data_IF_100795264175
#
_entry.id   IF_100795264175
#
_cell.length_a   1.000
_cell.length_b   1.000
_cell.length_c   1.000
_cell.angle_alpha   90.00
_cell.angle_beta   90.00
_cell.angle_gamma   90.00
#
_symmetry.space_group_name_H-M   'P 1'
#
loop_
_entity.id
_entity.type
_entity.pdbx_description
1 polymer ?
#
# COMPACT_ATOMS: atom_id res chain seq x y z
N UNK A 1 -14.83 -0.67 -5.54
CA UNK A 1 -14.31 1.23 -4.06
C UNK A 1 -14.40 2.39 -4.89
N UNK A 2 -14.85 3.15 -3.91
CA UNK A 2 -14.82 4.62 -4.68
C UNK A 2 -13.82 5.74 -4.20
N UNK A 3 -12.65 5.60 -4.74
CA UNK A 3 -11.61 6.78 -3.98
C UNK A 3 -11.89 8.27 -4.64
N UNK A 4 -13.03 8.58 -5.30
CA UNK A 4 -13.20 9.78 -5.72
C UNK A 4 -13.25 11.12 -4.75
N UNK A 5 -13.71 10.91 -3.52
CA UNK A 5 -13.85 11.66 -2.61
C UNK A 5 -12.51 11.70 -1.98
N UNK A 6 -10.95 11.43 -2.32
CA UNK A 6 -9.89 10.87 -1.63
C UNK A 6 -9.24 12.74 -2.77
N UNK A 7 -8.17 13.53 -2.44
CA UNK A 7 -7.41 14.06 -2.21
C UNK A 7 -6.22 13.78 -1.87
N UNK A 8 -5.07 13.44 -1.26
CA UNK A 8 -4.05 12.81 -1.19
C UNK A 8 -3.62 11.34 -1.07
N UNK A 9 -2.82 10.69 -1.80
CA UNK A 9 -2.46 9.28 -1.71
C UNK A 9 -0.72 9.79 -1.22
N UNK A 10 -0.67 9.03 -0.05
CA UNK A 10 0.56 8.84 0.62
C UNK A 10 0.38 6.93 0.02
N UNK A 11 2.00 6.99 -1.15
CA UNK A 11 1.86 5.39 -1.61
C UNK A 11 3.67 5.19 -0.99
N UNK A 12 3.56 4.35 -0.16
CA UNK A 12 3.78 4.36 1.00
C UNK A 12 4.77 2.87 0.64
N UNK A 13 6.21 2.99 0.29
CA UNK A 13 7.71 1.72 -0.50
C UNK A 13 6.72 1.92 -1.79
N UNK A 14 6.48 3.49 -2.96
CA UNK A 14 6.02 3.25 -4.04
C UNK A 14 6.88 2.99 -5.15
N UNK A 15 8.13 3.02 -4.97
CA UNK A 15 9.20 2.51 -5.76
C UNK A 15 8.76 3.28 -7.13
N UNK A 16 9.06 3.08 -8.36
CA UNK A 16 8.70 4.10 -9.72
C UNK A 16 7.73 4.49 -9.96
N UNK A 17 6.78 4.63 -8.81
CA UNK A 17 5.52 5.03 -8.98
C UNK A 17 4.25 5.10 -9.85
N UNK A 18 4.55 3.24 -10.43
CA UNK A 18 3.68 3.32 -11.25
C UNK A 18 2.21 3.45 -10.94
N UNK A 19 2.00 2.78 -9.45
CA UNK A 19 0.54 3.06 -8.72
C UNK A 19 -0.13 4.58 -8.85
N UNK A 20 0.69 5.49 -8.50
CA UNK A 20 0.64 6.93 -8.43
C UNK A 20 0.54 7.08 -9.75
N UNK A 21 1.27 6.84 -10.20
CA UNK A 21 0.79 8.00 -11.71
C UNK A 21 -0.19 6.99 -12.25
N UNK A 22 -0.77 6.01 -12.67
CA UNK A 22 -1.94 5.21 -12.94
C UNK A 22 -2.97 6.32 -11.66
N UNK A 23 -3.22 6.33 -10.44
CA UNK A 23 -4.15 6.38 -10.18
C UNK A 23 -4.10 7.86 -10.04
N UNK A 24 -3.02 8.69 -10.28
CA UNK A 24 -3.92 10.30 -10.71
C UNK A 24 -4.23 10.56 -11.99
N UNK A 25 -3.66 9.31 -12.89
CA UNK A 25 -4.38 9.57 -14.63
C UNK A 25 -5.59 9.74 -14.65
N UNK A 26 -6.17 8.35 -13.12
CA UNK A 26 -7.63 7.95 -13.68
C UNK A 26 -8.56 9.14 -12.59
N UNK A 27 -8.00 9.12 -11.90
CA UNK A 27 -8.43 10.46 -10.86
C UNK A 27 -8.66 11.26 -11.04
N UNK A 28 -9.21 12.56 -11.83
CA UNK A 28 -8.30 13.95 -11.84
C UNK A 28 -8.41 14.91 -10.56
N UNK A 29 -9.05 14.25 -9.42
CA UNK A 29 -8.54 15.56 -8.62
C UNK A 29 -7.79 14.97 -7.48
N UNK A 30 -7.79 13.60 -7.95
CA UNK A 30 -6.20 12.57 -6.35
C UNK A 30 -4.80 13.44 -6.88
N UNK A 31 -4.11 13.79 -5.88
CA UNK A 31 -2.79 13.86 -6.27
C UNK A 31 -1.71 12.86 -5.24
N UNK A 32 -1.17 13.00 -5.46
CA UNK A 32 -0.29 11.43 -4.69
C UNK A 32 1.31 11.96 -4.09
N UNK A 33 1.88 11.63 -3.13
CA UNK A 33 3.44 11.72 -2.86
C UNK A 33 3.66 10.68 -2.42
N UNK A 34 4.90 9.72 -3.08
CA UNK A 34 5.42 8.78 -3.12
C UNK A 34 6.67 8.57 -2.16
N UNK A 35 6.56 7.97 -0.90
CA UNK A 35 7.23 8.28 0.28
C UNK A 35 7.84 6.57 -0.11
N UNK A 36 9.01 6.94 -0.25
CA UNK A 36 10.81 5.55 -0.80
C UNK A 36 12.24 6.33 0.29
N UNK A 37 13.08 5.43 -0.46
CA UNK A 37 14.24 6.30 -0.15
C UNK A 37 15.22 6.83 -1.56
N UNK A 38 15.70 7.44 -0.73
CA UNK A 38 16.25 8.55 -1.73
C UNK A 38 16.69 8.15 -2.97
N UNK A 39 17.41 7.01 -3.23
CA UNK A 39 17.57 6.66 -4.62
C UNK A 39 16.31 6.10 -5.45
N UNK A 40 15.74 5.82 -4.82
CA UNK A 40 14.21 5.12 -5.35
C UNK A 40 13.45 6.52 -5.55
N UNK A 41 12.95 7.61 -5.03
CA UNK A 41 12.44 8.64 -5.35
C UNK A 41 13.18 9.81 -6.57
N UNK A 42 14.09 9.42 -6.64
CA UNK A 42 15.02 10.16 -8.16
C UNK A 42 14.66 8.68 -9.25
N UNK A 43 14.46 7.75 -9.19
CA UNK A 43 13.83 7.16 -10.21
C UNK A 43 12.44 7.31 -10.50
N UNK A 44 11.71 7.77 -9.18
CA UNK A 44 10.02 7.59 -9.17
C UNK A 44 9.72 9.40 -9.90
N UNK A 45 10.96 9.87 -9.71
CA UNK A 45 10.54 11.25 -10.22
C UNK A 45 10.85 11.60 -11.88
N UNK A 46 11.47 10.80 -12.28
CA UNK A 46 12.13 10.79 -13.67
C UNK A 46 11.04 9.56 -14.29
N UNK A 47 10.31 9.30 -13.64
CA UNK A 47 8.63 8.32 -14.69
C UNK A 47 7.58 9.74 -14.44
N UNK A 48 7.86 10.22 -13.19
CA UNK A 48 6.41 11.17 -12.75
C UNK A 48 7.03 11.94 -14.00
N UNK A 49 7.82 12.50 -14.40
CA UNK A 49 8.53 13.61 -15.59
C UNK A 49 8.12 13.19 -16.88
N UNK A 50 8.50 11.85 -16.95
CA UNK A 50 8.21 11.74 -18.21
C UNK A 50 6.65 11.15 -18.59
N UNK A 51 5.88 11.12 -17.67
CA UNK A 51 4.12 11.00 -17.75
C UNK A 51 3.68 12.57 -17.41
N UNK A 52 4.53 13.51 -17.14
CA UNK A 52 4.17 14.72 -17.34
C UNK A 52 3.22 15.51 -16.42
N UNK A 53 3.02 14.32 -15.00
CA UNK A 53 2.63 14.36 -13.73
C UNK A 53 3.34 15.30 -12.74
N UNK A 54 3.93 16.35 -12.77
CA UNK A 54 4.47 16.81 -11.22
C UNK A 54 3.79 17.62 -10.89
N UNK A 55 2.89 18.62 -11.46
CA UNK A 55 2.29 19.67 -10.93
C UNK A 55 1.45 18.70 -9.77
N UNK A 56 1.02 16.89 -9.57
CA UNK A 56 0.22 16.06 -8.68
C UNK A 56 0.53 14.79 -8.07
N UNK A 57 1.94 14.92 -8.54
CA UNK A 57 2.92 13.63 -7.94
C UNK A 57 4.27 14.48 -7.64
N UNK A 58 4.03 14.24 -6.39
CA UNK A 58 5.59 14.44 -5.80
C UNK A 58 6.55 13.20 -5.11
N UNK A 59 7.61 13.40 -4.92
CA UNK A 59 7.79 12.33 -3.56
C UNK A 59 8.72 12.94 -2.52
N UNK A 60 8.45 11.93 -1.36
CA UNK A 60 9.04 12.27 -0.59
C UNK A 60 9.78 10.98 0.08
N UNK A 61 10.69 11.65 -0.07
CA UNK A 61 12.54 10.86 0.92
C UNK A 61 12.24 10.58 2.50
N UNK A 62 12.01 9.70 2.82
CA UNK A 62 11.85 8.65 4.18
C UNK A 62 11.70 7.29 4.10
N UNK A 63 12.44 7.05 5.32
CA UNK A 63 12.33 5.84 6.03
C UNK A 63 11.16 5.30 5.98
N UNK A 64 9.79 4.52 6.04
CA UNK A 64 9.16 4.13 6.23
C UNK A 64 9.02 3.64 7.90
N UNK A 65 9.52 3.29 8.53
CA UNK A 65 10.46 2.67 9.92
C UNK A 65 10.38 3.77 10.79
N UNK A 66 11.20 4.23 10.45
CA UNK A 66 11.94 5.65 11.37
C UNK A 66 11.31 7.08 11.37
N UNK A 67 10.80 7.41 9.82
CA UNK A 67 10.19 8.29 9.94
C UNK A 67 8.98 8.93 10.13
N UNK A 68 8.57 9.92 9.87
CA UNK A 68 6.71 9.98 10.35
C UNK A 68 6.20 9.60 9.09
N UNK A 69 4.87 9.55 9.21
CA UNK A 69 4.04 9.35 7.62
C UNK A 69 3.56 11.77 7.00
N UNK A 70 3.66 11.73 6.14
CA UNK A 70 3.00 12.87 5.97
C UNK A 70 1.75 12.46 6.08
N UNK A 71 0.40 14.36 6.30
CA UNK A 71 -0.82 13.64 6.49
C UNK A 71 -1.09 13.68 4.83
N UNK A 72 -2.16 12.49 4.72
CA UNK A 72 -2.56 12.30 4.04
C UNK A 72 -4.08 11.66 3.89
N UNK A 73 -5.18 11.25 3.12
CA UNK A 73 -6.33 10.70 3.46
C UNK A 73 -6.54 9.28 2.71
N UNK A 74 -5.64 8.77 2.29
CA UNK A 74 -5.58 7.75 1.09
C UNK A 74 -4.06 7.29 1.56
N UNK A 75 -3.89 6.05 2.36
CA UNK A 75 -2.95 5.49 2.22
C UNK A 75 -2.83 4.19 1.79
N UNK A 76 -1.27 4.11 1.02
CA UNK A 76 -1.21 2.79 -0.47
C UNK A 76 -0.37 1.98 -0.65
N UNK A 77 -0.14 0.80 -0.19
CA UNK A 77 0.84 -0.35 0.42
C UNK A 77 0.47 -1.41 -0.77
N UNK A 78 1.54 -1.28 -1.91
CA UNK A 78 1.48 -2.38 -2.97
C UNK A 78 2.77 -2.98 -3.14
N UNK A 79 2.68 -4.49 -2.90
CA UNK A 79 4.05 -5.45 -2.53
C UNK A 79 5.12 -5.12 -1.24
N UNK A 80 4.48 -4.57 -0.31
CA UNK A 80 5.08 -4.19 1.21
C UNK A 80 4.95 -5.32 1.86
N UNK A 81 3.87 -5.49 2.03
CA UNK A 81 3.34 -6.14 3.78
C UNK A 81 4.16 -7.64 3.31
N UNK A 82 3.92 -8.21 2.00
CA UNK A 82 4.56 -9.69 2.31
C UNK A 82 6.17 -9.83 2.22
N UNK A 83 6.87 -8.97 1.68
CA UNK A 83 8.58 -8.50 2.69
C UNK A 83 8.60 -8.98 3.77
N UNK A 84 7.91 -8.63 4.70
CA UNK A 84 7.65 -8.40 6.39
C UNK A 84 7.38 -9.35 7.35
N UNK A 85 7.27 -9.78 8.17
CA UNK A 85 7.41 -10.48 9.09
C UNK A 85 6.18 -9.90 9.58
N UNK A 86 4.99 -10.46 10.21
CA UNK A 86 3.72 -9.88 10.99
C UNK A 86 3.86 -8.77 11.75
N UNK A 87 4.45 -8.83 13.08
CA UNK A 87 5.33 -8.03 13.68
C UNK A 87 5.29 -6.47 12.74
N UNK A 88 6.03 -6.15 11.98
CA UNK A 88 6.88 -5.39 10.94
C UNK A 88 5.15 -4.94 10.48
N UNK A 89 4.43 -5.53 10.17
CA UNK A 89 2.77 -5.03 9.41
C UNK A 89 2.26 -4.44 10.23
N UNK A 90 1.68 -5.29 11.45
CA UNK A 90 1.00 -4.39 12.49
C UNK A 90 1.38 -3.31 12.59
N UNK A 91 3.04 -2.75 12.75
CA UNK A 91 3.50 -0.99 13.04
C UNK A 91 3.34 -0.47 12.33
N UNK A 92 3.43 -1.13 10.57
CA UNK A 92 2.89 -0.29 9.62
C UNK A 92 1.51 0.16 9.33
N UNK A 93 0.17 -1.09 10.10
CA UNK A 93 -0.49 -0.79 10.18
C UNK A 93 -1.14 0.42 11.06
N UNK A 94 -0.80 0.22 12.30
CA UNK A 94 -0.75 1.39 13.43
C UNK A 94 -0.50 2.51 12.85
N UNK A 95 0.60 2.97 12.57
CA UNK A 95 1.70 4.05 11.89
C UNK A 95 0.71 4.53 11.34
N UNK A 96 0.11 4.15 10.12
CA UNK A 96 -0.96 4.38 9.45
C UNK A 96 -2.34 5.20 9.75
N UNK A 97 -2.92 4.43 10.81
CA UNK A 97 -3.74 4.33 11.45
C UNK A 97 -3.91 5.88 12.47
N UNK A 98 -2.72 6.17 13.21
CA UNK A 98 -1.94 7.23 13.71
C UNK A 98 -2.51 8.27 12.96
N UNK A 99 -1.59 8.40 11.77
CA UNK A 99 -1.22 9.68 10.45
C UNK A 99 -2.51 9.59 9.75
N UNK A 100 -3.22 9.14 9.20
CA UNK A 100 -4.40 9.31 8.51
C UNK A 100 -5.15 9.99 9.95
N UNK A 101 -5.72 11.11 8.77
CA UNK A 101 -7.34 11.88 9.62
C UNK A 101 -8.60 10.88 9.54
N UNK A 102 -9.31 11.24 10.15
CA UNK A 102 -10.82 10.17 10.06
C UNK A 102 -11.36 10.69 8.80
N UNK A 103 -11.83 9.46 8.47
CA UNK A 103 -12.71 9.04 7.10
C UNK A 103 -11.43 8.65 6.30
N UNK A 104 -10.54 8.88 6.33
CA UNK A 104 -8.90 8.26 5.65
C UNK A 104 -8.99 6.64 5.50
N UNK A 105 -8.69 6.24 4.48
CA UNK A 105 -8.60 5.20 3.91
C UNK A 105 -7.26 4.37 3.88
N UNK A 106 -6.46 3.23 4.07
CA UNK A 106 -5.95 2.44 3.86
C UNK A 106 -5.97 1.35 2.76
N UNK A 107 -5.26 0.38 1.97
CA UNK A 107 -5.26 0.26 0.91
C UNK A 107 -4.01 -1.04 0.68
N UNK A 108 -4.23 -1.57 0.93
CA UNK A 108 -3.05 -3.26 1.13
C UNK A 108 -3.39 -3.57 -0.44
N UNK A 109 -2.57 -3.83 -1.39
CA UNK A 109 -2.64 -4.54 -2.61
C UNK A 109 -1.25 -5.43 -2.57
N UNK A 110 -1.99 -6.66 -2.79
CA UNK A 110 -0.73 -7.85 -2.63
C UNK A 110 -1.25 -8.57 -3.73
N UNK A 111 -0.63 -10.43 -3.47
CA UNK A 111 -0.96 -11.51 -3.76
C UNK A 111 -1.23 -12.24 -2.53
N UNK A 112 -2.38 -12.86 -2.58
CA UNK A 112 -3.17 -13.43 -1.49
C UNK A 112 -3.52 -14.52 -1.36
N UNK A 113 -3.13 -15.40 -0.37
CA UNK A 113 -4.08 -16.88 -0.04
C UNK A 113 -4.98 -16.74 -0.12
N UNK A 114 -5.87 -18.18 -0.35
CA UNK A 114 -7.32 -18.23 0.36
C UNK A 114 -7.12 -18.08 2.25
N UNK A 115 -8.23 -17.91 2.74
CA UNK A 115 -8.09 -17.90 3.67
C UNK A 115 -7.74 -19.68 4.67
N UNK A 116 -8.13 -20.57 4.02
CA UNK A 116 -7.22 -21.53 4.48
C UNK A 116 -6.23 -21.87 4.57
N UNK A 117 -5.41 -21.29 3.44
CA UNK A 117 -3.91 -21.55 2.72
C UNK A 117 -3.58 -22.51 1.97
N UNK A 118 -4.42 -22.91 1.47
CA UNK A 118 -4.51 -24.14 0.30
C UNK A 118 -4.46 -24.07 -1.00
N UNK A 119 -4.26 -22.51 -1.15
CA UNK A 119 -4.41 -22.46 -1.89
C UNK A 119 -4.35 -21.05 -2.51
N UNK A 120 -4.72 -19.62 -3.75
CA UNK A 120 -4.02 -20.41 -4.82
C UNK A 120 -2.45 -20.90 -5.20
N UNK A 121 -1.86 -21.53 -6.28
CA UNK A 121 -0.43 -21.74 -6.67
C UNK A 121 -0.17 -20.66 -6.61
N UNK A 122 -0.45 -19.49 -7.15
CA UNK A 122 0.76 -17.98 -7.40
C UNK A 122 0.76 -17.66 -6.08
N UNK A 123 0.06 -17.11 -4.91
CA UNK A 123 0.84 -16.57 -3.76
C UNK A 123 1.90 -18.17 -3.40
N UNK A 124 1.68 -18.94 -3.32
CA UNK A 124 2.57 -20.19 -2.56
C UNK A 124 4.03 -20.46 -3.41
N UNK A 125 3.76 -20.16 -4.34
CA UNK A 125 5.25 -19.78 -5.13
C UNK A 125 5.91 -18.03 -4.78
N UNK A 126 4.93 -17.25 -4.80
CA UNK A 126 5.79 -16.55 -4.13
C UNK A 126 5.91 -16.16 -3.00
N UNK A 127 5.46 -16.71 -1.86
CA UNK A 127 5.86 -16.88 -0.60
C UNK A 127 6.80 -17.72 -0.86
N UNK A 128 7.00 -18.38 -1.25
CA UNK A 128 8.52 -19.13 -1.40
C UNK A 128 9.62 -18.56 -2.08
N UNK A 129 9.59 -17.69 -3.04
CA UNK A 129 10.15 -16.58 -3.30
C UNK A 129 10.58 -15.66 -2.44
N UNK A 130 9.70 -15.17 -1.91
CA UNK A 130 10.10 -14.38 -0.14
C UNK A 130 11.00 -14.75 0.64
N UNK A 131 11.04 -16.35 0.86
CA UNK A 131 11.65 -16.61 1.61
C UNK A 131 13.29 -16.35 1.13
N UNK A 132 14.03 -16.45 0.09
CA UNK A 132 15.29 -16.38 0.38
C UNK A 132 15.41 -14.66 -0.16
N UNK A 133 14.60 -13.77 -0.45
CA UNK A 133 14.81 -12.51 -0.75
C UNK A 133 14.58 -11.03 0.22
N UNK A 134 13.45 -11.92 1.09
CA UNK A 134 12.55 -11.01 2.33
C UNK A 134 12.71 -11.49 3.44
N UNK A 135 11.86 -11.15 4.78
CA UNK A 135 11.94 -11.90 6.09
C UNK A 135 10.59 -12.06 6.52
N UNK A 136 9.43 -11.44 4.72
CA UNK A 136 8.04 -11.77 5.35
C UNK A 136 7.65 -13.13 4.73
N UNK A 137 6.38 -13.23 3.98
CA UNK A 137 5.68 -14.36 3.76
C UNK A 137 4.46 -13.68 2.59
N UNK A 138 3.58 -14.54 1.89
CA UNK A 138 2.38 -14.02 1.39
C UNK A 138 1.31 -14.16 2.94
N UNK A 139 0.45 -13.28 2.86
CA UNK A 139 -1.09 -13.37 3.75
C UNK A 139 -1.90 -13.37 2.97
N UNK A 140 -3.03 -14.19 3.87
CA UNK A 140 -4.35 -14.36 3.80
C UNK A 140 -4.99 -12.71 3.34
N UNK A 141 -6.05 -12.88 3.17
CA UNK A 141 -7.28 -11.53 3.33
C UNK A 141 -7.62 -11.68 4.45
N UNK A 142 -8.26 -12.48 5.40
CA UNK A 142 -8.45 -12.73 6.47
C UNK A 142 -7.19 -11.96 7.46
N UNK A 143 -5.59 -12.64 7.38
CA UNK A 143 -4.47 -12.06 8.21
C UNK A 143 -5.11 -10.67 8.05
N UNK A 144 -4.73 -9.97 7.03
CA UNK A 144 -4.40 -8.76 6.96
C UNK A 144 -5.75 -7.98 7.35
N UNK A 145 -6.83 -8.43 6.88
CA UNK A 145 -8.21 -7.70 7.80
C UNK A 145 -8.42 -8.17 9.59
N UNK A 146 -7.68 -8.79 9.93
CA UNK A 146 -7.08 -8.82 11.44
C UNK A 146 -6.76 -8.16 11.67
N UNK A 147 -4.97 -7.14 11.23
CA UNK A 147 -4.31 -6.48 11.39
C UNK A 147 -4.98 -5.41 11.07
N UNK A 148 -5.84 -5.06 10.54
CA UNK A 148 -6.72 -3.39 10.40
C UNK A 148 -7.77 -3.48 11.02
N UNK A 149 -8.60 -4.52 12.02
CA UNK A 149 -9.27 -4.18 12.96
C UNK A 149 -8.38 -4.09 14.13
N UNK A 150 -7.25 -4.63 14.27
CA UNK A 150 -6.77 -4.18 15.46
C UNK A 150 -6.26 -3.25 15.67
N UNK A 151 -6.00 -2.60 14.75
CA UNK A 151 -5.01 -1.18 14.51
C UNK A 151 -6.55 -0.45 14.93
N UNK A 152 -8.00 -0.28 14.73
CA UNK A 152 -9.10 0.27 15.12
C UNK A 152 -9.66 0.78 13.66
N UNK A 153 -8.80 -0.02 12.33
CA UNK A 153 -10.34 0.33 11.28
C UNK A 153 -11.73 -0.37 11.39
N UNK A 154 -12.15 0.04 10.74
CA UNK A 154 -13.77 -0.31 10.07
C UNK A 154 -14.05 -0.53 8.49
N UNK A 155 -15.27 -0.99 8.06
CA UNK A 155 -15.75 -0.97 6.78
C UNK A 155 -14.65 -1.81 6.30
N UNK A 156 -13.89 -3.34 6.38
CA UNK A 156 -12.80 -3.50 5.88
C UNK A 156 -13.41 -4.34 5.28
N UNK A 157 -12.99 -4.05 3.88
CA UNK A 157 -13.00 -5.14 2.85
C UNK A 157 -12.11 -5.98 1.99
N UNK A 158 -11.95 -6.95 1.14
CA UNK A 158 -11.41 -7.71 0.57
C UNK A 158 -11.82 -7.82 -0.72
N UNK A 159 -11.22 -6.99 -1.74
CA UNK A 159 -11.65 -7.29 -3.12
C UNK A 159 -10.74 -8.26 -3.88
N UNK A 160 -10.83 -8.83 -4.80
CA UNK A 160 -10.22 -9.08 -6.21
C UNK A 160 -9.79 -8.12 -7.05
N UNK A 161 -8.31 -7.60 -7.48
CA UNK A 161 -7.60 -7.07 -7.94
C UNK A 161 -7.33 -7.76 -9.63
N UNK A 162 -6.36 -7.17 -10.48
CA UNK A 162 -6.17 -8.16 -12.05
C UNK A 162 -5.12 -8.80 -11.67
N UNK A 163 -5.60 -10.08 -12.06
CA UNK A 163 -4.37 -11.16 -12.35
C UNK A 163 -4.59 -11.85 -10.71
N UNK A 164 -3.47 -11.79 -10.20
CA UNK A 164 -3.24 -12.91 -8.80
C UNK A 164 -3.43 -11.57 -7.58
N UNK A 165 -3.27 -10.81 -8.10
CA UNK A 165 -3.57 -9.58 -6.74
C UNK A 165 -4.89 -9.55 -6.13
N UNK A 166 -4.83 -8.33 -5.02
CA UNK A 166 -6.04 -8.50 -4.48
C UNK A 166 -5.75 -7.22 -3.58
N UNK A 167 -6.98 -6.67 -2.95
CA UNK A 167 -6.95 -5.59 -2.42
C UNK A 167 -7.60 -5.68 -0.98
N UNK A 168 -6.96 -5.26 0.48
CA UNK A 168 -7.60 -5.16 1.72
C UNK A 168 -7.89 -4.20 1.91
N UNK A 169 -8.52 -3.54 2.22
CA UNK A 169 -9.09 -1.97 2.85
C UNK A 169 -10.07 -2.12 3.78
N UNK A 170 -9.57 -0.59 4.52
CA UNK A 170 -10.40 -0.60 5.99
C UNK A 170 -10.35 1.06 5.53
N UNK A 171 -11.20 2.14 6.57
CA UNK A 171 -11.63 3.31 6.93
C UNK A 171 -11.49 4.05 8.37
N UNK A 172 -10.34 4.51 8.83
CA UNK A 172 -10.22 5.03 9.92
C UNK A 172 -11.76 5.97 10.51
N UNK A 173 -11.91 5.82 11.74
CA UNK A 173 -13.44 6.17 12.17
C UNK A 173 -13.45 7.54 12.22
#
# INVERSE_FOLDING_TARGET
MDLSRHQLMLDIGGGSGAHSIRAVSVLPNLRALILDLGPICEVAQEFVTQYGLQDRIRTHVANMWNDPFPKADLHFYSNIYHDWPPERCYFLTEKSFKSLEPGGRIIIHDVLYNDEKTGPFAPAAYSMLMMGWTEGKSYSGAELSGMLKEAGFHDIQVHPAFGYFSVVTGLKP
#
